data_IF_944721345666
#
_entry.id   IF_944721345666
#
_cell.length_a   1.000
_cell.length_b   1.000
_cell.length_c   1.000
_cell.angle_alpha   90.00
_cell.angle_beta   90.00
_cell.angle_gamma   90.00
#
_symmetry.space_group_name_H-M   'P 1'
#
loop_
_entity.id
_entity.type
_entity.pdbx_description
1 polymer ?
#
# COMPACT_ATOMS: atom_id res chain seq x y z
N UNK A 1 -17.38 -27.13 -16.36
CA UNK A 1 -16.93 -25.71 -17.46
C UNK A 1 -15.22 -25.41 -16.15
N UNK A 2 -14.59 -25.57 -17.04
CA UNK A 2 -12.98 -25.51 -16.35
C UNK A 2 -12.72 -23.68 -16.44
N UNK A 3 -12.73 -23.24 -14.85
CA UNK A 3 -12.24 -21.85 -14.79
C UNK A 3 -10.83 -21.95 -15.74
N UNK A 4 -10.84 -20.64 -16.31
CA UNK A 4 -9.56 -20.16 -17.03
C UNK A 4 -8.52 -20.10 -16.21
N UNK A 5 -7.16 -20.61 -16.91
CA UNK A 5 -5.62 -20.39 -16.45
C UNK A 5 -5.70 -19.28 -15.43
N UNK A 6 -6.11 -17.59 -15.94
CA UNK A 6 -5.96 -16.63 -14.75
C UNK A 6 -7.40 -16.98 -14.05
N UNK A 7 -8.33 -17.34 -13.27
CA UNK A 7 -9.31 -17.54 -12.69
C UNK A 7 -8.54 -18.32 -11.67
N UNK A 8 -7.75 -19.75 -11.95
CA UNK A 8 -7.40 -20.21 -10.85
C UNK A 8 -5.81 -20.28 -10.22
N UNK A 9 -5.42 -18.77 -10.73
CA UNK A 9 -4.51 -17.89 -10.65
C UNK A 9 -4.81 -17.12 -9.90
N UNK A 10 -5.53 -16.32 -9.94
CA UNK A 10 -6.74 -15.16 -9.56
C UNK A 10 -6.91 -15.97 -7.69
N UNK A 11 -7.97 -17.12 -7.50
CA UNK A 11 -8.17 -18.01 -6.41
C UNK A 11 -7.05 -18.01 -5.74
N UNK A 12 -5.30 -18.95 -6.18
CA UNK A 12 -4.65 -19.20 -5.62
C UNK A 12 -4.35 -17.90 -5.11
N UNK A 13 -4.07 -16.60 -5.78
CA UNK A 13 -3.51 -15.47 -5.17
C UNK A 13 -4.52 -14.75 -3.95
N UNK A 14 -5.86 -15.25 -4.32
CA UNK A 14 -7.02 -14.47 -3.38
C UNK A 14 -6.83 -15.66 -1.88
N UNK A 15 -6.13 -16.88 -1.74
CA UNK A 15 -6.13 -17.46 -0.73
C UNK A 15 -4.68 -17.07 -0.49
N UNK A 16 -4.26 -16.39 -0.22
CA UNK A 16 -2.42 -16.59 -0.25
C UNK A 16 -2.05 -14.91 0.30
N UNK A 17 -3.07 -13.88 -0.37
CA UNK A 17 -3.06 -12.17 -0.59
C UNK A 17 -2.54 -12.34 1.13
N UNK A 18 -3.69 -12.29 2.11
CA UNK A 18 -3.71 -12.41 3.37
C UNK A 18 -2.83 -12.77 4.54
N UNK A 19 -2.25 -13.91 4.07
CA UNK A 19 -0.67 -14.34 4.40
C UNK A 19 0.71 -13.57 3.49
N UNK A 20 0.58 -13.23 2.58
CA UNK A 20 1.85 -12.34 2.13
C UNK A 20 1.57 -11.33 2.54
N UNK A 21 0.62 -10.36 2.89
CA UNK A 21 0.48 -8.98 3.46
C UNK A 21 1.61 -9.18 5.22
N UNK A 22 0.83 -10.11 5.39
CA UNK A 22 1.42 -10.54 6.99
C UNK A 22 3.09 -11.08 6.77
N UNK A 23 3.46 -12.14 6.16
CA UNK A 23 4.66 -12.16 5.71
C UNK A 23 5.37 -11.41 5.50
N UNK A 24 5.01 -10.19 4.07
CA UNK A 24 5.78 -9.16 4.11
C UNK A 24 6.19 -7.92 5.28
N UNK A 25 5.13 -8.33 6.46
CA UNK A 25 5.69 -7.72 7.48
C UNK A 25 6.48 -8.44 8.13
N UNK A 26 6.46 -9.25 8.39
CA UNK A 26 7.17 -10.23 9.67
C UNK A 26 8.65 -10.42 8.57
N UNK A 27 8.27 -10.82 7.31
CA UNK A 27 9.99 -10.84 6.87
C UNK A 27 10.51 -9.40 6.93
N UNK A 28 10.16 -8.24 6.19
CA UNK A 28 10.94 -7.18 6.78
C UNK A 28 10.81 -6.97 8.12
N UNK A 29 11.03 -7.70 9.12
CA UNK A 29 11.09 -7.31 10.38
C UNK A 29 10.54 -5.63 11.11
N UNK A 30 9.09 -5.26 9.94
CA UNK A 30 8.74 -4.16 10.11
C UNK A 30 9.60 -3.04 9.26
N UNK A 31 10.47 -3.26 8.72
CA UNK A 31 11.55 -2.69 7.90
C UNK A 31 10.83 -1.70 7.18
N UNK A 32 9.33 -2.40 6.50
CA UNK A 32 8.79 -1.97 5.16
C UNK A 32 8.11 -0.19 6.25
N UNK A 33 7.64 -0.43 7.01
CA UNK A 33 7.08 0.95 8.62
C UNK A 33 8.53 1.92 8.46
N UNK A 34 9.65 1.62 8.62
CA UNK A 34 10.79 2.45 8.19
C UNK A 34 10.89 3.19 7.02
N UNK A 35 10.68 2.33 5.67
CA UNK A 35 10.63 2.92 4.59
C UNK A 35 9.49 3.93 4.31
N UNK A 36 8.64 3.94 5.13
CA UNK A 36 7.39 4.63 4.63
C UNK A 36 7.84 5.69 5.66
N UNK A 37 8.02 5.68 6.67
CA UNK A 37 8.69 6.81 7.61
C UNK A 37 9.37 7.76 6.99
N UNK A 38 10.48 7.20 5.95
CA UNK A 38 11.57 7.73 5.48
C UNK A 38 10.96 8.63 4.02
N UNK A 39 10.43 7.97 3.42
CA UNK A 39 9.40 8.08 2.42
C UNK A 39 8.61 9.93 2.76
N UNK A 40 7.95 9.40 3.71
CA UNK A 40 7.00 10.46 4.17
C UNK A 40 7.91 11.36 4.89
N UNK A 41 8.71 11.48 5.24
CA UNK A 41 9.64 12.55 5.96
C UNK A 41 9.83 14.04 4.73
N UNK A 42 9.70 13.23 3.68
CA UNK A 42 10.03 14.58 2.39
C UNK A 42 9.19 15.54 2.61
N UNK A 43 7.86 15.04 3.69
CA UNK A 43 6.28 15.83 3.62
C UNK A 43 6.49 17.14 4.80
N UNK A 44 7.66 16.39 5.70
CA UNK A 44 7.81 17.70 6.92
C UNK A 44 7.56 19.01 6.35
N UNK A 45 8.67 19.64 5.71
CA UNK A 45 8.58 20.64 5.34
C UNK A 45 7.21 21.44 4.70
N UNK A 46 6.63 20.44 3.95
CA UNK A 46 5.28 20.85 3.09
C UNK A 46 4.19 21.23 3.66
N UNK A 47 3.79 22.52 3.30
CA UNK A 47 1.60 22.42 4.40
C UNK A 47 1.44 22.39 3.45
N UNK A 48 0.32 22.06 4.00
CA UNK A 48 -0.87 21.48 3.66
C UNK A 48 -0.96 20.63 2.12
N UNK A 49 -0.06 19.52 1.91
CA UNK A 49 0.23 19.08 0.81
C UNK A 49 -0.82 18.01 -0.14
N UNK A 50 -1.00 18.52 -1.22
CA UNK A 50 -1.84 17.23 -2.01
C UNK A 50 -0.67 16.57 -2.75
N UNK A 51 -1.76 15.05 -1.99
CA UNK A 51 -0.92 13.41 -2.17
C UNK A 51 -1.32 12.49 -3.12
N UNK A 52 -0.40 12.42 -4.13
CA UNK A 52 -1.41 11.22 -5.25
C UNK A 52 -0.40 9.99 -4.87
N UNK A 53 -1.00 8.90 -4.06
CA UNK A 53 -0.45 7.76 -3.83
C UNK A 53 -0.87 7.35 -5.07
N UNK A 54 0.14 6.26 -5.70
CA UNK A 54 -0.46 5.50 -7.47
C UNK A 54 0.29 4.05 -6.61
N UNK A 55 -0.63 3.19 -6.79
CA UNK A 55 -0.57 1.56 -6.52
C UNK A 55 -0.70 1.73 -5.23
N UNK A 56 -1.57 2.10 -4.95
CA UNK A 56 -2.35 2.18 -3.59
C UNK A 56 -2.49 0.88 -2.73
N UNK A 57 -2.69 -0.12 -3.33
CA UNK A 57 -3.60 -0.84 -3.15
C UNK A 57 -4.43 -0.68 -1.58
N UNK A 58 -3.99 -1.69 -0.68
CA UNK A 58 -5.02 -1.37 0.83
C UNK A 58 -4.58 -0.06 1.19
N UNK A 59 -3.76 0.93 1.09
CA UNK A 59 -3.94 2.29 1.07
C UNK A 59 -2.86 3.01 2.26
N UNK A 60 -2.48 1.55 2.46
CA UNK A 60 -1.65 2.25 4.19
C UNK A 60 -0.93 3.07 4.12
N UNK A 61 0.30 3.62 2.91
CA UNK A 61 0.63 4.72 2.34
C UNK A 61 -0.15 5.97 3.06
N UNK A 62 -1.25 6.06 1.78
CA UNK A 62 -2.12 7.28 1.79
C UNK A 62 -2.51 7.77 3.48
N UNK A 63 -2.47 6.02 4.14
CA UNK A 63 -3.43 6.42 5.87
C UNK A 63 -2.00 7.51 6.63
N UNK A 64 -0.73 6.48 6.38
CA UNK A 64 0.09 6.84 6.89
C UNK A 64 0.45 8.77 6.63
N UNK A 65 0.25 8.59 5.52
CA UNK A 65 0.89 10.04 5.30
C UNK A 65 -0.63 11.22 5.77
N UNK A 66 -1.66 10.87 6.43
CA UNK A 66 -2.48 11.63 6.94
C UNK A 66 -2.09 12.48 8.53
N UNK A 67 -0.67 11.94 9.02
CA UNK A 67 0.13 12.66 9.97
C UNK A 67 0.42 13.95 9.14
N UNK A 68 0.41 14.47 7.91
CA UNK A 68 1.23 15.56 8.13
C UNK A 68 0.07 16.51 7.32
N UNK A 69 -1.16 16.25 7.75
CA UNK A 69 -2.55 17.24 7.41
C UNK A 69 -2.43 17.73 5.96
N UNK A 70 -2.47 16.21 5.16
CA UNK A 70 -2.55 16.97 3.78
C UNK A 70 -4.19 17.84 3.01
N UNK A 71 -4.22 18.59 2.29
CA UNK A 71 -5.49 19.01 1.93
C UNK A 71 -6.24 18.20 1.53
N UNK A 72 -5.51 17.35 0.66
CA UNK A 72 -6.14 16.35 -0.26
C UNK A 72 -5.33 14.86 -0.31
N UNK A 73 -5.51 13.95 -0.79
CA UNK A 73 -5.02 12.73 -0.78
C UNK A 73 -5.53 12.05 -1.81
N UNK A 74 -5.17 11.42 -2.96
CA UNK A 74 -5.71 10.80 -3.80
C UNK A 74 -5.00 9.22 -4.19
N UNK A 75 -6.13 8.07 -3.90
CA UNK A 75 -5.19 6.95 -4.46
C UNK A 75 -5.93 6.04 -5.78
N UNK A 76 -4.47 5.74 -6.23
CA UNK A 76 -5.25 5.39 -7.53
C UNK A 76 -4.54 3.73 -7.15
N UNK A 77 -5.06 2.82 -7.88
CA UNK A 77 -4.87 1.80 -8.39
C UNK A 77 -5.46 1.21 -9.30
N UNK A 78 -5.00 -0.01 -9.80
CA UNK A 78 -5.29 -1.20 -11.31
C UNK A 78 -5.83 -2.33 -10.48
N UNK A 79 -5.96 -2.87 -9.65
CA UNK A 79 -6.60 -4.20 -8.87
C UNK A 79 -8.21 -4.49 -9.05
#
# INVERSE_FOLDING_TARGET
MQAGKKEQVREMFDGIAYRYDFLNHFLSLGIDNLWRKKALRNLENITNPVILDVASGTGDFAIAALKYKPSKIIGIDLS
#
